data_IF_564587930277
#
_entry.id   IF_564587930277
#
_cell.length_a   1.000
_cell.length_b   1.000
_cell.length_c   1.000
_cell.angle_alpha   90.00
_cell.angle_beta   90.00
_cell.angle_gamma   90.00
#
_symmetry.space_group_name_H-M   'P 1'
#
loop_
_entity.id
_entity.type
_entity.pdbx_description
1 polymer ?
2 non-polymer ?
3 water ?
#
# COMPACT_ATOMS: atom_id res chain seq x y z
N UNK A 3 -8.85 -10.66 -4.22
CA UNK A 3 -8.57 -9.51 -3.31
C UNK A 3 -7.73 -9.97 -2.12
N UNK A 4 -6.55 -9.38 -1.98
CA UNK A 4 -5.62 -9.73 -0.91
C UNK A 4 -5.81 -8.75 0.24
N UNK A 5 -6.10 -9.27 1.43
CA UNK A 5 -6.35 -8.40 2.57
C UNK A 5 -5.38 -8.50 3.74
N UNK A 6 -5.15 -7.35 4.38
CA UNK A 6 -4.26 -7.25 5.53
C UNK A 6 -5.14 -7.50 6.76
N UNK A 7 -5.31 -8.77 7.13
CA UNK A 7 -6.16 -9.11 8.28
C UNK A 7 -5.65 -8.53 9.60
N UNK A 8 -4.34 -8.49 9.76
CA UNK A 8 -3.75 -7.96 10.99
C UNK A 8 -4.10 -6.49 11.21
N UNK A 9 -3.98 -5.68 10.16
CA UNK A 9 -4.27 -4.26 10.27
C UNK A 9 -5.70 -4.01 10.75
N UNK A 10 -6.63 -4.77 10.19
CA UNK A 10 -8.04 -4.62 10.54
C UNK A 10 -8.35 -5.04 11.97
N UNK A 11 -7.70 -6.10 12.43
CA UNK A 11 -7.93 -6.62 13.77
C UNK A 11 -7.21 -5.88 14.88
N UNK A 12 -6.01 -5.37 14.60
CA UNK A 12 -5.22 -4.70 15.63
C UNK A 12 -5.16 -3.18 15.64
N UNK A 13 -5.68 -2.54 14.60
CA UNK A 13 -5.63 -1.09 14.56
C UNK A 13 -6.97 -0.47 14.21
N UNK A 14 -7.12 0.79 14.59
CA UNK A 14 -8.32 1.52 14.26
C UNK A 14 -7.94 2.24 12.97
N UNK A 15 -8.75 2.03 11.94
CA UNK A 15 -8.48 2.64 10.64
C UNK A 15 -9.25 3.94 10.48
N UNK A 16 -8.53 5.02 10.22
CA UNK A 16 -9.13 6.33 10.03
C UNK A 16 -9.39 6.52 8.53
N UNK A 17 -8.95 7.64 7.96
CA UNK A 17 -9.17 7.88 6.54
C UNK A 17 -8.44 6.85 5.68
N UNK A 18 -9.00 6.57 4.50
CA UNK A 18 -8.37 5.65 3.57
C UNK A 18 -8.15 6.35 2.23
N UNK A 19 -7.25 5.78 1.44
CA UNK A 19 -6.86 6.34 0.16
C UNK A 19 -6.57 5.21 -0.81
N UNK A 20 -6.76 5.46 -2.10
CA UNK A 20 -6.46 4.43 -3.08
C UNK A 20 -5.34 4.91 -3.98
N UNK A 21 -4.48 3.98 -4.37
CA UNK A 21 -3.38 4.32 -5.26
C UNK A 21 -3.05 3.14 -6.15
N UNK A 22 -2.36 3.43 -7.25
CA UNK A 22 -1.93 2.37 -8.14
C UNK A 22 -0.56 1.95 -7.66
N UNK A 23 -0.09 0.79 -8.11
CA UNK A 23 1.23 0.30 -7.72
C UNK A 23 2.05 0.05 -8.98
N UNK A 24 3.29 0.53 -9.01
CA UNK A 24 4.17 0.33 -10.16
C UNK A 24 4.94 -0.97 -9.97
N UNK A 25 4.51 -2.03 -10.65
CA UNK A 25 5.14 -3.34 -10.52
C UNK A 25 6.20 -3.61 -11.59
N UNK A 26 7.14 -4.48 -11.26
CA UNK A 26 8.22 -4.83 -12.18
C UNK A 26 8.39 -6.34 -12.26
N UNK A 27 9.01 -6.79 -13.35
CA UNK A 27 9.25 -8.21 -13.53
C UNK A 27 8.06 -9.14 -13.35
N UNK A 28 8.26 -10.22 -12.60
CA UNK A 28 7.22 -11.22 -12.36
C UNK A 28 6.25 -10.86 -11.23
N UNK A 29 6.42 -9.69 -10.64
CA UNK A 29 5.56 -9.26 -9.54
C UNK A 29 4.07 -9.39 -9.83
N UNK A 30 3.64 -8.98 -11.02
CA UNK A 30 2.23 -9.07 -11.37
C UNK A 30 1.72 -10.51 -11.28
N UNK A 31 2.50 -11.46 -11.79
CA UNK A 31 2.10 -12.86 -11.76
C UNK A 31 1.97 -13.36 -10.32
N UNK A 32 2.90 -12.96 -9.46
CA UNK A 32 2.88 -13.38 -8.07
C UNK A 32 1.65 -12.86 -7.34
N UNK A 33 1.26 -11.62 -7.62
CA UNK A 33 0.10 -11.04 -6.98
C UNK A 33 -1.19 -11.77 -7.37
N UNK A 34 -1.28 -12.18 -8.63
CA UNK A 34 -2.46 -12.89 -9.12
C UNK A 34 -2.58 -14.23 -8.39
N UNK A 35 -1.44 -14.75 -7.96
CA UNK A 35 -1.38 -16.02 -7.25
C UNK A 35 -1.65 -15.79 -5.77
N UNK A 36 -1.67 -14.53 -5.36
CA UNK A 36 -1.91 -14.18 -3.97
C UNK A 36 -0.72 -14.39 -3.06
N UNK A 37 0.48 -14.39 -3.64
CA UNK A 37 1.70 -14.60 -2.86
C UNK A 37 2.26 -13.28 -2.34
N UNK A 38 1.58 -12.70 -1.35
CA UNK A 38 1.99 -11.44 -0.76
C UNK A 38 1.94 -11.50 0.77
N UNK A 39 2.77 -10.70 1.42
CA UNK A 39 2.83 -10.63 2.88
C UNK A 39 2.87 -9.15 3.26
N UNK A 40 1.90 -8.72 4.07
CA UNK A 40 1.78 -7.32 4.50
C UNK A 40 2.57 -6.95 5.75
N UNK A 41 3.10 -7.95 6.45
CA UNK A 41 3.83 -7.72 7.69
C UNK A 41 4.87 -6.61 7.64
N UNK A 42 4.70 -5.62 8.51
CA UNK A 42 5.62 -4.50 8.60
C UNK A 42 5.63 -3.52 7.45
N UNK A 43 4.65 -3.63 6.55
CA UNK A 43 4.59 -2.73 5.41
C UNK A 43 3.93 -1.40 5.75
N UNK A 44 4.42 -0.34 5.12
CA UNK A 44 3.90 1.01 5.32
C UNK A 44 4.22 1.86 4.11
N UNK A 45 3.54 3.00 3.99
CA UNK A 45 3.77 3.89 2.86
C UNK A 45 4.33 5.21 3.38
N UNK A 46 5.23 5.81 2.61
CA UNK A 46 5.87 7.06 3.02
C UNK A 46 6.37 7.82 1.80
N UNK A 47 6.32 9.15 1.86
CA UNK A 47 6.78 9.98 0.75
C UNK A 47 8.31 10.09 0.72
N UNK A 48 8.86 10.14 -0.48
CA UNK A 48 10.30 10.28 -0.67
C UNK A 48 10.57 10.97 -2.00
N UNK A 49 11.13 12.17 -1.92
CA UNK A 49 11.45 12.94 -3.11
C UNK A 49 10.27 13.19 -4.05
N UNK A 50 9.13 13.55 -3.47
CA UNK A 50 7.95 13.85 -4.26
C UNK A 50 7.10 12.67 -4.71
N UNK A 51 7.48 11.46 -4.31
CA UNK A 51 6.71 10.28 -4.70
C UNK A 51 6.33 9.48 -3.46
N UNK A 52 5.17 8.82 -3.51
CA UNK A 52 4.74 7.99 -2.39
C UNK A 52 5.24 6.59 -2.69
N UNK A 53 5.86 5.95 -1.70
CA UNK A 53 6.36 4.59 -1.89
C UNK A 53 5.78 3.64 -0.86
N UNK A 54 5.57 2.40 -1.28
CA UNK A 54 5.07 1.37 -0.39
C UNK A 54 6.33 0.61 -0.01
N UNK A 55 6.65 0.59 1.28
CA UNK A 55 7.84 -0.08 1.75
C UNK A 55 7.59 -1.38 2.50
N UNK A 56 8.55 -2.29 2.38
CA UNK A 56 8.54 -3.58 3.06
C UNK A 56 7.38 -4.51 2.76
N UNK A 57 6.80 -4.40 1.57
CA UNK A 57 5.73 -5.32 1.20
C UNK A 57 6.45 -6.49 0.54
N UNK A 58 6.15 -7.71 0.98
CA UNK A 58 6.78 -8.89 0.40
C UNK A 58 5.92 -9.51 -0.70
N UNK A 59 6.49 -9.66 -1.89
CA UNK A 59 5.79 -10.32 -2.99
C UNK A 59 6.73 -11.47 -3.34
N UNK A 60 6.25 -12.69 -3.13
CA UNK A 60 7.05 -13.89 -3.38
C UNK A 60 7.59 -13.97 -4.80
N UNK A 61 8.80 -14.51 -4.96
CA UNK A 61 9.42 -14.64 -6.29
C UNK A 61 8.55 -15.47 -7.22
N UNK A 70 15.27 -9.94 -8.38
CA UNK A 70 14.47 -8.77 -7.91
C UNK A 70 14.16 -8.92 -6.42
N UNK A 71 14.47 -7.88 -5.65
CA UNK A 71 14.23 -7.91 -4.21
C UNK A 71 12.74 -8.10 -3.94
N UNK A 72 12.37 -9.21 -3.28
CA UNK A 72 10.97 -9.48 -2.97
C UNK A 72 10.36 -8.40 -2.08
N UNK A 73 11.23 -7.62 -1.43
CA UNK A 73 10.77 -6.55 -0.55
C UNK A 73 11.25 -5.17 -0.99
N UNK A 74 11.45 -5.00 -2.29
CA UNK A 74 11.90 -3.72 -2.80
C UNK A 74 10.83 -2.66 -2.55
N UNK A 75 11.27 -1.41 -2.51
CA UNK A 75 10.38 -0.28 -2.31
C UNK A 75 9.66 -0.10 -3.65
N UNK A 76 8.35 0.10 -3.60
CA UNK A 76 7.57 0.25 -4.82
C UNK A 76 6.81 1.56 -4.89
N UNK A 77 6.90 2.22 -6.04
CA UNK A 77 6.25 3.51 -6.21
C UNK A 77 4.74 3.37 -6.35
N UNK A 78 4.01 4.22 -5.64
CA UNK A 78 2.56 4.22 -5.72
C UNK A 78 2.15 5.37 -6.61
N UNK A 79 1.07 5.17 -7.37
CA UNK A 79 0.59 6.18 -8.30
C UNK A 79 -0.68 6.84 -7.78
N UNK A 80 -0.61 8.16 -7.57
CA UNK A 80 -1.75 8.89 -7.05
C UNK A 80 -2.30 9.91 -8.03
N UNK A 81 -3.63 9.99 -8.10
CA UNK A 81 -4.24 11.00 -8.95
C UNK A 81 -4.12 12.27 -8.12
N UNK A 82 -4.13 13.42 -8.77
CA UNK A 82 -3.99 14.69 -8.06
C UNK A 82 -4.95 14.87 -6.89
N UNK A 83 -6.21 14.49 -7.07
CA UNK A 83 -7.17 14.66 -5.99
C UNK A 83 -6.85 13.84 -4.75
N UNK A 84 -6.30 12.64 -4.94
CA UNK A 84 -5.96 11.79 -3.81
C UNK A 84 -4.69 12.32 -3.13
N UNK A 85 -3.75 12.81 -3.94
CA UNK A 85 -2.52 13.37 -3.39
C UNK A 85 -2.88 14.54 -2.48
N UNK A 86 -3.81 15.38 -2.93
CA UNK A 86 -4.25 16.54 -2.15
C UNK A 86 -4.86 16.14 -0.81
N UNK A 87 -5.58 15.02 -0.79
CA UNK A 87 -6.20 14.53 0.44
C UNK A 87 -5.14 14.04 1.41
N UNK A 88 -4.14 13.36 0.86
CA UNK A 88 -3.06 12.77 1.65
C UNK A 88 -2.01 13.73 2.20
N UNK A 89 -1.54 14.65 1.37
CA UNK A 89 -0.51 15.59 1.78
C UNK A 89 -0.75 16.23 3.14
N UNK A 90 0.21 16.05 4.04
CA UNK A 90 0.11 16.62 5.37
C UNK A 90 -0.46 15.70 6.43
N UNK A 91 -1.00 14.55 6.03
CA UNK A 91 -1.59 13.63 7.00
C UNK A 91 -0.71 12.40 7.24
N UNK A 92 0.17 12.10 6.29
CA UNK A 92 1.05 10.94 6.39
C UNK A 92 1.91 10.96 7.65
N UNK A 93 2.57 12.09 7.90
CA UNK A 93 3.42 12.23 9.07
C UNK A 93 2.68 12.87 10.24
N UNK A 94 1.92 12.05 10.97
CA UNK A 94 1.17 12.53 12.13
C UNK A 94 1.43 11.63 13.32
N UNK A 95 1.55 12.24 14.49
CA UNK A 95 1.80 11.53 15.74
C UNK A 95 0.95 10.27 15.94
N UNK A 96 1.62 9.14 16.13
CA UNK A 96 0.93 7.88 16.37
C UNK A 96 0.19 7.21 15.23
N UNK A 97 0.25 7.78 14.03
CA UNK A 97 -0.44 7.18 12.89
C UNK A 97 0.54 6.63 11.87
N UNK A 98 0.14 5.55 11.21
CA UNK A 98 0.97 4.93 10.19
C UNK A 98 0.09 4.67 8.98
N UNK A 99 0.60 4.97 7.79
CA UNK A 99 -0.15 4.74 6.56
C UNK A 99 0.19 3.31 6.14
N UNK A 100 -0.78 2.42 6.21
CA UNK A 100 -0.54 1.03 5.88
C UNK A 100 -1.44 0.45 4.79
N UNK A 101 -0.94 -0.56 4.06
CA UNK A 101 -1.72 -1.19 3.00
C UNK A 101 -2.79 -2.08 3.63
N UNK A 102 -4.04 -1.89 3.23
CA UNK A 102 -5.16 -2.65 3.78
C UNK A 102 -5.61 -3.78 2.87
N UNK A 103 -5.49 -3.56 1.57
CA UNK A 103 -5.87 -4.57 0.59
C UNK A 103 -5.24 -4.24 -0.75
N UNK A 104 -5.03 -5.28 -1.56
CA UNK A 104 -4.46 -5.12 -2.89
C UNK A 104 -5.38 -5.89 -3.83
N UNK A 105 -5.69 -5.29 -4.96
CA UNK A 105 -6.57 -5.93 -5.94
C UNK A 105 -6.33 -5.32 -7.30
N UNK A 106 -6.94 -5.90 -8.33
CA UNK A 106 -6.80 -5.38 -9.68
C UNK A 106 -8.16 -4.88 -10.14
N UNK A 107 -8.21 -3.72 -10.78
CA UNK A 107 -9.51 -3.25 -11.27
C UNK A 107 -9.76 -3.89 -12.62
N UNK A 108 -10.88 -3.55 -13.24
CA UNK A 108 -11.28 -4.10 -14.54
C UNK A 108 -10.23 -3.95 -15.64
N UNK A 109 -9.57 -2.80 -15.68
CA UNK A 109 -8.56 -2.54 -16.70
C UNK A 109 -7.20 -3.16 -16.37
N UNK A 110 -7.15 -3.96 -15.31
CA UNK A 110 -5.91 -4.62 -14.95
C UNK A 110 -4.89 -3.81 -14.18
N UNK A 111 -5.30 -2.67 -13.63
CA UNK A 111 -4.38 -1.86 -12.85
C UNK A 111 -4.29 -2.45 -11.44
N UNK A 112 -3.07 -2.60 -10.94
CA UNK A 112 -2.88 -3.11 -9.58
C UNK A 112 -3.18 -1.91 -8.69
N UNK A 113 -4.03 -2.11 -7.69
CA UNK A 113 -4.40 -1.03 -6.79
C UNK A 113 -4.17 -1.43 -5.34
N UNK A 114 -3.89 -0.44 -4.50
CA UNK A 114 -3.71 -0.70 -3.09
C UNK A 114 -4.59 0.29 -2.31
N UNK A 115 -5.33 -0.22 -1.34
CA UNK A 115 -6.16 0.64 -0.50
C UNK A 115 -5.28 0.88 0.73
N UNK A 116 -4.99 2.15 1.01
CA UNK A 116 -4.16 2.52 2.15
C UNK A 116 -5.04 3.11 3.25
N UNK A 117 -4.62 2.96 4.50
CA UNK A 117 -5.40 3.53 5.59
C UNK A 117 -4.50 4.08 6.67
N UNK A 118 -4.93 5.16 7.32
CA UNK A 118 -4.14 5.71 8.41
C UNK A 118 -4.54 4.84 9.59
N UNK A 119 -3.57 4.16 10.18
CA UNK A 119 -3.84 3.27 11.29
C UNK A 119 -3.32 3.79 12.61
N UNK A 120 -4.13 3.62 13.65
CA UNK A 120 -3.78 4.07 14.99
C UNK A 120 -3.86 2.87 15.92
N UNK A 121 -2.93 2.80 16.87
CA UNK A 121 -2.92 1.70 17.82
C UNK A 121 -4.26 1.49 18.50
N UNK A 122 -4.77 0.27 18.42
CA UNK A 122 -6.05 -0.07 19.03
C UNK A 122 -5.85 -0.56 20.46
X LIG B 1 -4.79 -9.35 15.80
#
# INVERSE_FOLDING_TARGET
APVLENRRARHDYEILETYEAGIALKGTEVKSLRAGKVDFTGSFARFEDGELYLENLYIAPYEKGSYANVDPRRKRKLLLHKHELRRLLGKVEQKGLTLVPLKIYFNERGYAKVLLGLARGK
K K
#
